data_IF_532785180864
#
_entry.id   IF_532785180864
#
_cell.length_a   1.000
_cell.length_b   1.000
_cell.length_c   1.000
_cell.angle_alpha   90.00
_cell.angle_beta   90.00
_cell.angle_gamma   90.00
#
_symmetry.space_group_name_H-M   'P 1'
#
loop_
_entity.id
_entity.type
_entity.pdbx_description
1 polymer ?
#
# COMPACT_ATOMS: atom_id res chain seq x y z
N UNK A 1 -30.15 -3.33 -3.51
CA UNK A 1 -29.26 -1.74 -3.65
C UNK A 1 -27.72 -1.95 -3.34
N UNK A 2 -27.24 -1.87 -4.60
CA UNK A 2 -25.47 -1.68 -3.97
C UNK A 2 -25.27 -0.09 -3.77
N UNK A 3 -24.32 -0.61 -2.70
CA UNK A 3 -23.78 0.41 -2.03
C UNK A 3 -22.09 0.22 -1.83
N UNK A 4 -21.70 1.53 -2.50
CA UNK A 4 -20.09 1.32 -2.63
C UNK A 4 -19.63 2.27 -1.18
N UNK A 5 -18.85 1.41 -0.84
CA UNK A 5 -18.00 2.46 0.21
C UNK A 5 -16.63 3.01 0.00
N UNK A 6 -16.36 4.18 -0.15
CA UNK A 6 -14.81 4.91 -0.54
C UNK A 6 -14.08 5.27 0.92
N UNK A 7 -13.29 4.85 1.14
CA UNK A 7 -12.06 5.32 2.04
C UNK A 7 -11.08 6.08 1.56
N UNK A 8 -11.31 7.44 1.98
CA UNK A 8 -10.22 8.49 1.53
C UNK A 8 -9.09 9.22 2.11
N UNK A 9 -8.37 9.19 2.00
CA UNK A 9 -7.08 10.40 3.09
C UNK A 9 -7.28 11.82 1.81
N UNK A 10 -7.84 12.80 2.78
CA UNK A 10 -7.87 14.40 1.90
C UNK A 10 -6.31 14.93 1.86
N UNK A 11 -5.88 15.57 0.91
CA UNK A 11 -4.80 16.08 0.88
C UNK A 11 -3.71 16.45 2.15
N UNK A 12 -5.07 17.02 3.12
CA UNK A 12 -4.57 17.80 4.07
C UNK A 12 -4.58 16.45 5.65
N UNK A 13 -4.69 15.00 4.88
CA UNK A 13 -4.80 13.63 6.43
C UNK A 13 -5.78 13.50 6.56
N UNK A 14 -6.86 14.04 6.28
CA UNK A 14 -8.55 13.88 7.10
C UNK A 14 -8.45 12.65 6.36
N UNK A 15 -9.34 11.09 7.36
CA UNK A 15 -9.61 10.18 6.81
C UNK A 15 -11.22 10.68 6.65
N UNK A 16 -11.65 10.10 5.46
CA UNK A 16 -13.14 10.40 4.77
C UNK A 16 -13.39 9.17 4.15
N UNK A 17 -14.42 8.47 5.03
CA UNK A 17 -15.88 7.15 4.77
C UNK A 17 -16.63 7.56 3.78
N UNK A 18 -16.91 7.43 3.04
CA UNK A 18 -18.14 7.68 1.93
C UNK A 18 -18.80 6.32 1.38
N UNK A 19 -20.22 6.33 1.83
CA UNK A 19 -21.05 5.63 1.20
C UNK A 19 -21.56 6.11 0.42
N UNK A 20 -21.62 5.41 -1.03
CA UNK A 20 -22.21 5.78 -2.13
C UNK A 20 -23.11 4.78 -2.52
N UNK A 21 -24.58 5.02 -3.20
CA UNK A 21 -25.80 4.39 -3.56
C UNK A 21 -25.48 4.96 -5.34
N UNK A 22 -26.17 3.76 -5.78
CA UNK A 22 -26.62 4.41 -6.94
C UNK A 22 -27.70 5.40 -7.09
N UNK A 23 -28.06 6.32 -6.57
CA UNK A 23 -28.82 7.55 -6.22
C UNK A 23 -28.40 8.76 -6.10
N UNK A 24 -26.80 8.50 -5.81
CA UNK A 24 -25.83 9.99 -5.82
C UNK A 24 -25.60 10.31 -7.35
N UNK A 25 -25.83 11.41 -7.45
CA UNK A 25 -24.94 11.75 -8.50
C UNK A 25 -23.78 12.71 -8.13
N UNK A 26 -22.63 12.73 -9.03
CA UNK A 26 -21.36 13.52 -9.16
C UNK A 26 -20.89 14.45 -8.17
N UNK A 27 -22.36 15.33 -8.01
CA UNK A 27 -22.13 16.62 -7.65
C UNK A 27 -22.38 16.51 -6.14
N UNK A 28 -23.45 15.55 -5.96
CA UNK A 28 -23.38 15.06 -4.02
C UNK A 28 -22.85 14.39 -3.56
N UNK A 29 -21.85 13.91 -4.27
CA UNK A 29 -20.78 13.02 -3.64
C UNK A 29 -19.38 14.39 -3.75
N UNK A 30 -19.16 14.87 -4.67
CA UNK A 30 -18.25 16.14 -4.64
C UNK A 30 -18.44 16.89 -3.26
N UNK A 31 -19.50 17.49 -3.13
CA UNK A 31 -20.11 18.53 -2.02
C UNK A 31 -19.96 17.50 -0.71
N UNK A 32 -19.95 16.10 -0.81
CA UNK A 32 -20.09 15.28 0.76
C UNK A 32 -18.31 15.17 0.93
N UNK A 33 -17.46 15.41 0.01
CA UNK A 33 -15.95 14.68 -0.01
C UNK A 33 -15.76 16.60 0.74
N UNK A 34 -16.17 17.49 0.25
CA UNK A 34 -15.50 18.55 0.52
C UNK A 34 -16.09 19.43 2.05
N UNK A 35 -17.02 19.18 2.76
CA UNK A 35 -17.66 19.06 3.68
C UNK A 35 -16.67 18.62 4.91
N UNK A 36 -16.78 17.03 4.26
CA UNK A 36 -15.85 16.21 5.35
C UNK A 36 -14.76 17.11 5.31
N UNK A 37 -13.79 17.41 4.28
CA UNK A 37 -12.64 17.91 4.45
C UNK A 37 -12.35 19.01 5.50
N UNK A 38 -13.15 20.24 4.99
CA UNK A 38 -13.61 20.89 5.59
C UNK A 38 -13.83 21.15 7.50
N UNK A 39 -14.75 19.94 7.23
CA UNK A 39 -14.63 19.12 9.12
C UNK A 39 -13.32 19.13 9.53
N UNK A 40 -12.80 18.03 9.12
CA UNK A 40 -11.01 17.32 9.50
C UNK A 40 -11.11 18.95 9.73
N UNK A 41 -10.50 19.83 8.75
CA UNK A 41 -9.74 20.47 9.46
C UNK A 41 -9.82 21.34 10.33
N UNK A 42 -10.99 21.78 10.94
CA UNK A 42 -11.40 22.64 11.75
C UNK A 42 -11.09 21.82 13.09
N UNK A 43 -11.48 20.47 13.05
CA UNK A 43 -11.00 19.47 14.51
C UNK A 43 -9.57 19.48 14.11
N UNK A 44 -8.83 19.32 13.56
CA UNK A 44 -7.15 19.05 13.37
C UNK A 44 -6.65 20.77 13.90
N UNK A 45 -7.01 21.83 13.57
CA UNK A 45 -6.74 23.15 14.51
C UNK A 45 -7.08 23.28 15.90
N UNK A 46 -7.96 22.75 16.58
CA UNK A 46 -7.96 22.06 18.04
C UNK A 46 -7.39 21.10 18.63
N UNK A 47 -6.24 20.82 17.60
CA UNK A 47 -5.80 19.04 18.46
C UNK A 47 -6.03 18.01 18.53
N UNK A 48 -7.31 17.90 17.72
CA UNK A 48 -7.99 17.02 17.76
C UNK A 48 -7.47 16.03 16.95
N UNK A 49 -7.12 14.75 16.87
CA UNK A 49 -6.50 13.62 16.35
C UNK A 49 -7.72 12.72 15.63
N UNK A 50 -7.95 12.81 14.54
CA UNK A 50 -9.29 11.45 14.16
C UNK A 50 -8.01 10.57 14.03
N UNK A 51 -9.12 9.74 14.43
CA UNK A 51 -8.97 7.87 14.67
C UNK A 51 -7.89 7.79 13.42
N UNK A 52 -6.86 8.35 13.05
CA UNK A 52 -5.87 7.97 11.49
C UNK A 52 -5.54 7.02 11.77
N UNK A 53 -6.34 5.35 10.93
CA UNK A 53 -6.43 4.21 10.49
C UNK A 53 -6.11 3.70 11.99
N UNK A 54 -6.33 2.44 12.05
CA UNK A 54 -6.01 1.27 11.17
C UNK A 54 -5.11 1.87 9.80
N UNK A 55 -3.71 2.56 10.30
CA UNK A 55 -2.86 2.02 9.38
C UNK A 55 -3.10 0.37 9.67
N UNK A 56 -2.96 -0.05 8.27
CA UNK A 56 -2.54 -1.99 9.10
C UNK A 56 -0.62 -1.51 9.79
N UNK A 57 -1.05 -1.11 10.43
CA UNK A 57 -0.84 -2.15 12.38
C UNK A 57 -1.94 -3.39 11.98
N UNK A 58 -1.54 -4.36 10.86
CA UNK A 58 -1.77 -5.78 11.31
C UNK A 58 -0.92 -5.84 12.63
N UNK A 59 -1.82 -5.62 13.69
CA UNK A 59 -1.46 -5.92 15.18
C UNK A 59 -1.30 -7.52 14.42
N UNK A 60 0.10 -8.31 14.95
CA UNK A 60 0.09 -10.00 14.37
C UNK A 60 -1.13 -10.71 15.22
N UNK A 61 -1.24 -11.65 13.73
CA UNK A 61 -2.68 -12.39 13.89
C UNK A 61 -3.46 -12.22 13.34
N UNK A 62 -3.59 -12.67 11.72
CA UNK A 62 -4.27 -13.17 10.92
C UNK A 62 -5.06 -12.38 9.99
N UNK A 63 -4.10 -11.78 9.08
CA UNK A 63 -4.40 -11.54 7.99
C UNK A 63 -4.39 -12.82 6.69
N UNK A 64 -4.88 -12.96 5.72
CA UNK A 64 -4.31 -14.29 5.02
C UNK A 64 -3.20 -13.84 4.02
N UNK A 65 -2.13 -14.31 4.61
CA UNK A 65 -0.53 -14.02 4.12
C UNK A 65 -0.69 -14.26 2.55
N UNK A 66 -0.45 -13.07 1.90
CA UNK A 66 -0.60 -12.15 0.72
C UNK A 66 0.66 -13.58 0.07
N UNK A 67 1.15 -13.48 -1.10
CA UNK A 67 2.15 -14.38 -1.39
C UNK A 67 3.56 -13.91 -1.08
N UNK A 68 4.80 -14.91 -0.84
CA UNK A 68 5.83 -14.68 -0.18
C UNK A 68 6.82 -14.93 -1.17
N UNK A 69 7.94 -14.41 -1.58
CA UNK A 69 9.13 -14.39 -2.24
C UNK A 69 9.74 -14.44 -1.00
N UNK A 70 10.86 -15.77 -1.06
CA UNK A 70 12.12 -15.94 -0.67
C UNK A 70 11.99 -15.38 1.10
N UNK A 71 10.69 -15.43 1.46
CA UNK A 71 10.29 -15.46 2.89
C UNK A 71 10.18 -13.99 3.36
N UNK A 72 9.67 -13.04 1.91
CA UNK A 72 9.39 -11.31 2.55
C UNK A 72 7.70 -11.69 1.54
N UNK A 73 6.72 -11.02 2.49
CA UNK A 73 5.86 -10.74 1.75
C UNK A 73 5.82 -9.98 0.10
N UNK A 74 5.40 -10.19 -0.94
CA UNK A 74 5.28 -9.94 -1.76
C UNK A 74 4.30 -9.37 -2.82
N UNK A 75 4.74 -8.94 -3.70
CA UNK A 75 3.02 -8.40 -4.89
C UNK A 75 2.70 -10.20 -5.27
N UNK A 76 1.12 -9.38 -5.76
CA UNK A 76 0.70 -11.02 -5.99
C UNK A 76 0.86 -11.17 -7.86
N UNK A 77 1.43 -10.02 -8.39
CA UNK A 77 1.80 -10.50 -9.78
C UNK A 77 3.33 -10.68 -9.77
N UNK A 78 3.51 -11.41 -10.77
CA UNK A 78 5.12 -11.98 -11.09
C UNK A 78 4.96 -11.80 -12.36
N UNK A 79 6.24 -11.76 -12.85
CA UNK A 79 7.13 -12.05 -14.59
C UNK A 79 6.46 -13.36 -14.45
N UNK A 80 7.26 -13.46 -16.04
CA UNK A 80 7.38 -14.76 -16.80
C UNK A 80 8.65 -15.98 -15.76
N UNK A 81 9.63 -15.32 -15.49
CA UNK A 81 10.60 -15.57 -14.37
C UNK A 81 9.92 -15.92 -12.69
N UNK A 82 8.53 -15.50 -12.75
CA UNK A 82 8.19 -15.89 -11.07
C UNK A 82 8.26 -14.93 -10.36
N UNK A 83 9.52 -13.67 -10.88
CA UNK A 83 9.81 -12.58 -9.85
C UNK A 83 8.76 -11.74 -9.63
N UNK A 84 8.44 -10.97 -8.68
CA UNK A 84 7.65 -9.92 -8.00
C UNK A 84 7.70 -8.92 -8.37
N UNK A 85 7.02 -7.89 -8.40
CA UNK A 85 7.38 -6.25 -8.65
C UNK A 85 8.07 -5.74 -7.57
N UNK A 86 7.53 -6.17 -6.29
CA UNK A 86 8.15 -5.64 -4.84
C UNK A 86 7.88 -6.64 -3.50
N UNK A 87 8.64 -6.17 -2.73
CA UNK A 87 8.94 -6.99 -1.65
C UNK A 87 7.91 -6.31 -0.88
N UNK A 88 7.60 -6.20 0.70
CA UNK A 88 7.85 -5.72 2.01
C UNK A 88 8.82 -6.35 2.89
N UNK A 89 9.49 -5.27 3.42
CA UNK A 89 10.36 -5.39 4.86
C UNK A 89 10.60 -4.68 5.83
N UNK A 90 10.70 -5.24 6.63
CA UNK A 90 10.40 -4.01 8.07
C UNK A 90 9.42 -2.97 7.77
N UNK A 91 7.69 -3.31 6.98
CA UNK A 91 6.92 -2.62 6.51
C UNK A 91 7.06 -1.33 5.66
N UNK A 92 8.48 -1.73 4.69
CA UNK A 92 8.48 -0.84 3.66
C UNK A 92 8.89 -1.78 2.20
N UNK A 93 8.24 -0.55 1.42
CA UNK A 93 8.04 -1.43 0.11
C UNK A 93 9.43 -1.31 -0.94
N UNK A 94 10.11 -2.48 -0.78
CA UNK A 94 11.56 -2.64 -1.72
C UNK A 94 10.96 -3.17 -3.31
N UNK A 95 11.60 -2.10 -4.03
CA UNK A 95 11.19 -2.07 -5.68
C UNK A 95 12.27 -3.08 -6.10
N UNK A 96 11.59 -3.87 -7.19
CA UNK A 96 12.85 -4.81 -7.73
C UNK A 96 13.72 -3.74 -8.78
N UNK A 97 14.65 -4.18 -9.28
CA UNK A 97 15.40 -3.71 -9.89
C UNK A 97 16.60 -4.34 -10.60
N UNK A 98 16.61 -4.35 -11.95
CA UNK A 98 17.78 -6.03 -12.61
C UNK A 98 18.30 -5.31 -13.66
N UNK A 99 20.08 -5.07 -14.04
CA UNK A 99 21.18 -4.74 -14.65
C UNK A 99 21.45 -5.91 -15.00
N UNK A 100 21.63 -6.18 -16.57
CA UNK A 100 22.47 -7.55 -16.87
C UNK A 100 22.32 -8.54 -16.67
N UNK A 101 20.79 -8.95 -16.04
CA UNK A 101 20.32 -10.48 -15.77
C UNK A 101 20.57 -10.49 -13.89
N UNK A 102 21.27 -9.55 -13.38
CA UNK A 102 21.07 -9.69 -11.63
C UNK A 102 20.02 -9.15 -11.88
N UNK A 103 19.45 -9.44 -10.29
CA UNK A 103 17.77 -8.99 -10.02
C UNK A 103 18.29 -8.25 -8.62
N UNK A 104 17.94 -7.40 -8.35
CA UNK A 104 17.86 -7.26 -6.80
C UNK A 104 16.54 -6.31 -5.81
N UNK A 105 16.12 -6.36 -5.02
CA UNK A 105 14.93 -5.74 -4.51
C UNK A 105 16.06 -4.47 -3.82
N UNK A 106 15.64 -3.03 -3.74
CA UNK A 106 16.32 -2.28 -2.55
C UNK A 106 14.94 -1.16 -2.54
N UNK A 107 14.83 -0.98 -1.15
CA UNK A 107 14.12 0.29 -0.17
C UNK A 107 14.84 1.74 -0.29
N UNK A 108 13.95 2.30 -0.60
CA UNK A 108 14.77 4.09 -0.56
C UNK A 108 14.94 4.32 0.92
N UNK A 109 16.32 4.47 1.47
CA UNK A 109 16.49 4.46 2.81
C UNK A 109 16.53 6.20 3.02
N UNK A 110 16.98 6.83 2.37
CA UNK A 110 17.11 8.57 2.46
C UNK A 110 17.21 9.18 0.86
N UNK A 111 17.73 10.31 0.94
CA UNK A 111 17.83 11.66 -0.24
C UNK A 111 18.76 10.53 -1.42
N UNK A 112 18.46 10.28 -2.16
CA UNK A 112 19.14 9.20 -3.42
C UNK A 112 19.72 7.68 -2.97
N UNK A 113 19.74 7.84 -1.46
CA UNK A 113 20.29 6.18 -1.22
C UNK A 113 19.01 5.20 -0.94
N UNK A 114 19.85 3.89 -1.16
CA UNK A 114 19.08 2.57 -1.33
C UNK A 114 19.16 1.88 -0.52
N UNK A 115 18.50 1.06 0.11
CA UNK A 115 19.52 -0.12 0.72
C UNK A 115 19.10 -1.40 -0.09
N UNK A 116 19.98 -2.13 -0.58
CA UNK A 116 19.70 -3.42 -1.11
C UNK A 116 19.23 -4.84 0.08
N UNK A 117 17.69 -5.06 -0.12
CA UNK A 117 17.60 -6.13 1.02
C UNK A 117 17.38 -7.72 0.37
N UNK A 118 17.45 -7.81 -0.84
CA UNK A 118 17.19 -9.25 -1.19
C UNK A 118 18.10 -9.10 -2.87
N UNK A 119 18.79 -9.66 -2.98
CA UNK A 119 19.93 -10.33 -4.16
C UNK A 119 20.27 -11.73 -5.36
N UNK A 120 19.34 -11.75 -6.38
CA UNK A 120 19.34 -12.88 -7.01
C UNK A 120 20.62 -12.56 -8.33
N UNK A 121 21.70 -12.99 -8.44
CA UNK A 121 22.38 -13.29 -9.36
C UNK A 121 22.21 -13.80 -10.42
N UNK A 122 22.81 -13.32 -11.42
CA UNK A 122 22.10 -13.93 -12.80
C UNK A 122 22.59 -15.30 -13.12
N UNK A 123 21.69 -16.26 -13.26
CA UNK A 123 21.62 -17.62 -13.71
C UNK A 123 21.48 -18.26 -12.31
N UNK A 124 21.27 -17.64 -10.97
CA UNK A 124 20.76 -18.54 -9.49
C UNK A 124 19.62 -18.98 -10.00
N UNK A 125 19.04 -20.14 -9.21
CA UNK A 125 17.88 -20.55 -8.67
C UNK A 125 16.89 -19.37 -7.99
N UNK A 126 15.80 -18.96 -8.92
CA UNK A 126 14.61 -18.26 -8.60
C UNK A 126 13.83 -18.67 -7.55
N UNK A 127 13.69 -18.13 -6.32
CA UNK A 127 13.26 -18.55 -5.15
C UNK A 127 11.54 -18.77 -5.74
N UNK A 128 10.53 -19.65 -5.42
CA UNK A 128 9.52 -20.07 -5.53
C UNK A 128 8.66 -18.77 -4.94
N UNK A 129 7.42 -18.65 -5.17
CA UNK A 129 6.54 -17.60 -5.10
C UNK A 129 5.10 -18.45 -4.21
N UNK A 130 4.95 -17.89 -3.26
CA UNK A 130 4.36 -18.69 -2.42
C UNK A 130 2.72 -18.45 -1.70
N UNK A 131 1.76 -19.07 -1.51
CA UNK A 131 0.61 -17.99 -1.28
C UNK A 131 -0.10 -17.53 -2.30
N UNK A 132 0.45 -17.63 -3.19
CA UNK A 132 -0.40 -17.25 -5.09
C UNK A 132 -1.63 -18.36 -5.13
#
# INVERSE_FOLDING_TARGET
MCQATLDLISPNGVPVTLHVTDADDQQTVLTTIDRAEKLGLYFAERGWTFAAGATTNTDTHTAPQGPTFAGYPCSPTVDERGLPTWLIVDGKQAQRREKQGDVWYSVKVGEGEYAQVLRIPKGEKIPEVRGA
#
